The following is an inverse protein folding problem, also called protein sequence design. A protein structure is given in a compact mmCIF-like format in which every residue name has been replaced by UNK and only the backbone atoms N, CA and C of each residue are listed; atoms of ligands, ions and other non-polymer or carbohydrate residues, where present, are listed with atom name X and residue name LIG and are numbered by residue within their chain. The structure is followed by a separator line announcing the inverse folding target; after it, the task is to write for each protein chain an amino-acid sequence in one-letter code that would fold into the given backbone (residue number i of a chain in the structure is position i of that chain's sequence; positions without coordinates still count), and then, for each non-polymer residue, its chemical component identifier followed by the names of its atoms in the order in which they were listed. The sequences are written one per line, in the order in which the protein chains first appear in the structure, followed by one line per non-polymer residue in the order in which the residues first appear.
data_IF_309712151047
#
_entry.id   IF_309712151047
#
_cell.length_a   1.000
_cell.length_b   1.000
_cell.length_c   1.000
_cell.angle_alpha   90.00
_cell.angle_beta   90.00
_cell.angle_gamma   90.00
#
_symmetry.space_group_name_H-M   'P 1'
#
loop_
_entity.id
_entity.type
_entity.pdbx_description
1 polymer ?
#
# COMPACT_ATOMS: atom_id res chain seq x y z
N UNK A 1 13.05 -15.14 5.94
CA UNK A 1 14.13 -13.87 5.96
C UNK A 1 14.58 -13.41 4.14
N UNK A 2 14.42 -14.85 3.54
CA UNK A 2 15.24 -14.52 1.99
C UNK A 2 14.21 -13.64 0.76
N UNK A 3 13.31 -13.10 1.48
CA UNK A 3 12.23 -11.95 0.62
C UNK A 3 12.67 -10.83 1.26
N UNK A 4 12.76 -10.42 2.49
CA UNK A 4 12.87 -9.56 3.93
C UNK A 4 14.21 -8.88 3.25
N UNK A 5 14.92 -7.54 2.63
CA UNK A 5 16.21 -7.31 2.42
C UNK A 5 16.32 -6.03 4.24
N UNK A 6 16.73 -6.18 4.95
CA UNK A 6 16.78 -5.17 5.92
C UNK A 6 17.87 -3.64 5.50
N UNK A 7 18.89 -4.04 4.78
CA UNK A 7 19.55 -3.00 4.59
C UNK A 7 19.37 -2.25 3.50
N UNK A 8 18.83 -2.69 2.37
CA UNK A 8 18.20 -2.14 1.24
C UNK A 8 16.63 -1.83 1.39
N UNK A 9 15.84 -1.78 2.79
CA UNK A 9 14.67 -1.82 3.10
C UNK A 9 13.82 -1.88 2.29
N UNK A 10 14.02 -3.63 1.27
CA UNK A 10 13.01 -3.83 0.18
C UNK A 10 12.65 -5.31 0.67
N UNK A 11 11.68 -5.01 0.30
CA UNK A 11 10.69 -6.92 -0.01
C UNK A 11 10.34 -6.75 -1.34
N UNK A 12 11.17 -7.96 -1.51
CA UNK A 12 10.99 -9.06 -2.80
C UNK A 12 9.61 -9.86 -2.76
N UNK A 13 8.50 -9.71 -3.57
CA UNK A 13 7.37 -10.28 -4.32
C UNK A 13 7.59 -11.19 -5.15
N UNK A 14 7.79 -12.75 -4.80
CA UNK A 14 7.94 -13.26 -6.29
C UNK A 14 6.88 -13.73 -6.92
N UNK A 15 6.93 -13.77 -8.20
CA UNK A 15 5.44 -14.41 -8.55
C UNK A 15 4.13 -13.46 -8.31
N UNK A 16 4.49 -12.36 -8.20
CA UNK A 16 3.13 -11.13 -8.29
C UNK A 16 2.45 -11.36 -9.54
N UNK A 17 1.33 -10.29 -9.13
CA UNK A 17 0.49 -10.35 -10.55
C UNK A 17 1.00 -10.14 -11.91
N UNK A 18 0.85 -11.25 -12.57
CA UNK A 18 1.22 -11.46 -14.39
C UNK A 18 2.62 -12.11 -14.63
N UNK A 19 2.87 -13.06 -13.03
CA UNK A 19 4.26 -13.68 -12.85
C UNK A 19 5.62 -12.89 -12.98
N UNK A 20 5.27 -11.66 -12.35
CA UNK A 20 6.45 -10.79 -12.47
C UNK A 20 6.45 -10.53 -11.12
N UNK A 21 8.11 -10.65 -10.71
CA UNK A 21 8.59 -10.16 -9.46
C UNK A 21 8.37 -8.71 -9.21
N UNK A 22 8.87 -8.30 -8.12
CA UNK A 22 8.61 -6.59 -7.60
C UNK A 22 9.51 -6.52 -5.84
N UNK A 23 10.15 -5.43 -6.35
CA UNK A 23 10.40 -5.13 -4.92
C UNK A 23 9.48 -3.81 -4.67
N UNK A 24 9.67 -3.80 -3.34
CA UNK A 24 8.08 -2.75 -2.49
C UNK A 24 9.09 -2.06 -1.58
N UNK A 25 9.31 -1.13 -1.32
CA UNK A 25 10.18 -0.56 -0.43
C UNK A 25 9.33 -0.28 0.97
N UNK A 26 10.24 -0.87 2.05
CA UNK A 26 9.59 -1.30 3.04
C UNK A 26 9.22 0.25 3.70
N UNK A 27 8.02 0.54 4.27
CA UNK A 27 8.00 2.15 5.09
C UNK A 27 8.75 1.91 6.54
N UNK A 28 9.57 2.59 6.85
CA UNK A 28 9.65 3.13 8.25
C UNK A 28 9.22 2.47 9.44
N UNK A 29 7.63 3.00 9.17
CA UNK A 29 7.08 2.72 10.69
C UNK A 29 6.61 0.82 10.87
N UNK A 30 7.07 0.37 9.81
CA UNK A 30 6.93 -1.15 9.20
C UNK A 30 7.60 -1.63 10.22
N UNK A 31 9.03 -1.72 10.08
CA UNK A 31 10.55 -2.06 10.53
C UNK A 31 10.45 -2.74 11.58
N UNK A 32 10.01 -2.18 12.93
CA UNK A 32 9.79 -2.97 13.89
C UNK A 32 8.83 -3.94 14.10
N UNK A 33 8.03 -4.89 13.07
CA UNK A 33 6.72 -5.35 13.36
C UNK A 33 7.47 -6.43 12.52
N UNK A 34 8.14 -6.16 11.26
CA UNK A 34 8.50 -7.42 10.22
C UNK A 34 9.19 -8.93 11.08
N UNK A 35 9.59 -8.38 12.47
CA UNK A 35 9.66 -9.65 13.51
C UNK A 35 8.59 -10.44 13.62
N UNK A 36 7.41 -10.27 12.79
CA UNK A 36 6.31 -11.22 12.93
C UNK A 36 6.28 -11.70 11.47
N UNK A 37 6.84 -11.56 10.85
CA UNK A 37 6.45 -12.28 8.92
C UNK A 37 7.84 -13.45 8.62
N UNK A 38 7.40 -14.46 8.52
CA UNK A 38 6.31 -15.06 8.23
C UNK A 38 5.17 -15.20 9.63
N UNK A 39 3.95 -14.73 9.23
CA UNK A 39 2.75 -15.25 10.02
C UNK A 39 2.61 -16.53 10.03
N UNK A 40 2.36 -17.14 11.16
CA UNK A 40 2.40 -18.71 11.75
C UNK A 40 0.73 -18.94 11.42
N UNK A 41 -0.48 -18.47 10.70
CA UNK A 41 -1.34 -18.53 10.57
C UNK A 41 -1.64 -18.50 9.33
N UNK A 42 -2.55 -19.09 8.57
CA UNK A 42 -3.34 -19.14 7.12
C UNK A 42 -4.01 -17.79 6.62
N UNK A 43 -4.04 -17.83 5.55
CA UNK A 43 -4.82 -16.08 5.19
C UNK A 43 -6.06 -15.94 5.27
N UNK A 44 -7.17 -17.22 5.89
CA UNK A 44 -8.77 -16.76 5.87
C UNK A 44 -8.29 -16.93 7.67
N UNK A 45 -7.47 -17.21 8.32
CA UNK A 45 -7.25 -17.07 9.62
C UNK A 45 -6.65 -15.11 10.21
N UNK A 46 -6.02 -14.89 9.48
CA UNK A 46 -5.61 -13.10 9.25
C UNK A 46 -6.79 -12.68 8.44
N UNK A 47 -7.60 -12.87 7.58
CA UNK A 47 -8.74 -12.45 7.30
C UNK A 47 -9.98 -11.97 8.68
N UNK A 48 -9.79 -13.36 9.38
CA UNK A 48 -10.92 -13.06 10.40
C UNK A 48 -10.40 -12.30 11.27
N UNK A 49 -9.00 -12.52 11.73
CA UNK A 49 -8.49 -11.18 12.92
C UNK A 49 -8.19 -10.11 12.48
N UNK A 50 -8.22 -9.68 11.19
CA UNK A 50 -8.77 -8.43 10.43
C UNK A 50 -9.92 -7.95 10.60
N UNK A 51 -10.75 -8.65 10.26
CA UNK A 51 -12.18 -8.11 10.74
C UNK A 51 -12.85 -7.72 11.62
N UNK A 52 -12.22 -8.76 12.85
CA UNK A 52 -12.40 -8.73 13.80
C UNK A 52 -11.96 -7.30 14.80
N UNK A 53 -10.36 -7.17 14.12
CA UNK A 53 -9.72 -5.82 14.85
C UNK A 53 -10.03 -4.41 14.38
N UNK A 54 -10.52 -4.53 12.84
CA UNK A 54 -11.14 -3.64 12.39
C UNK A 54 -12.19 -3.38 12.73
N UNK A 55 -13.14 -4.13 13.15
CA UNK A 55 -15.00 -3.99 13.75
C UNK A 55 -14.66 -3.16 14.74
N UNK A 56 -13.36 -3.67 15.92
CA UNK A 56 -13.19 -3.36 17.15
C UNK A 56 -12.48 -1.96 17.05
N UNK A 57 -11.68 -1.25 16.14
CA UNK A 57 -11.24 0.21 16.58
C UNK A 57 -12.02 0.90 15.37
N UNK A 58 -12.34 0.53 14.62
CA UNK A 58 -13.64 1.27 13.32
C UNK A 58 -15.03 1.35 13.55
N UNK A 59 -15.68 0.28 14.14
CA UNK A 59 -17.03 0.05 14.59
C UNK A 59 -17.53 -0.69 13.16
N UNK A 60 -16.55 -1.10 12.19
CA UNK A 60 -16.86 -2.01 10.86
C UNK A 60 -15.62 -2.41 10.44
N UNK A 61 -16.62 -3.77 9.62
CA UNK A 61 -15.73 -4.61 9.17
C UNK A 61 -14.88 -4.23 8.19
N UNK A 62 -13.51 -4.28 7.64
CA UNK A 62 -12.84 -3.70 6.53
C UNK A 62 -12.00 -5.00 6.27
N UNK A 63 -11.90 -5.25 5.04
CA UNK A 63 -10.91 -6.09 4.16
C UNK A 63 -9.74 -5.44 3.46
N UNK A 64 -8.39 -6.47 3.52
CA UNK A 64 -7.31 -6.18 3.04
C UNK A 64 -7.39 -5.16 1.70
N UNK A 65 -8.55 -5.34 0.87
CA UNK A 65 -8.10 -4.50 -0.70
C UNK A 65 -8.44 -3.10 0.09
N UNK A 66 -9.19 -2.49 1.00
CA UNK A 66 -9.56 -1.22 1.69
C UNK A 66 -8.68 -1.39 2.23
N UNK A 67 -7.59 -1.46 2.70
CA UNK A 67 -6.46 -1.63 3.52
C UNK A 67 -5.33 -0.93 2.05
N UNK A 68 -4.89 -1.50 1.54
CA UNK A 68 -4.24 -1.24 0.02
C UNK A 68 -4.92 -0.45 -0.51
N UNK A 69 -5.90 -0.06 -0.76
CA UNK A 69 -6.93 1.58 -1.37
C UNK A 69 -5.99 2.48 -0.66
N UNK A 70 -6.25 2.30 0.60
CA UNK A 70 -5.93 3.44 1.56
C UNK A 70 -4.62 3.65 1.90
N UNK A 71 -3.45 3.01 1.46
CA UNK A 71 -2.07 2.79 1.38
C UNK A 71 -1.82 3.16 0.37
N UNK A 72 -2.55 3.25 -1.19
CA UNK A 72 -2.19 3.88 -2.76
C UNK A 72 -2.10 5.27 -2.03
N UNK A 73 -3.59 5.20 -1.77
CA UNK A 73 -4.20 7.15 -1.49
C UNK A 73 -3.10 7.76 -0.84
N UNK A 74 -2.69 7.29 0.57
CA UNK A 74 -1.48 7.68 1.46
C UNK A 74 -1.09 8.43 0.52
N UNK A 75 0.22 7.28 -0.55
CA UNK A 75 1.50 7.94 -0.57
C UNK A 75 1.44 8.85 -2.11
N UNK A 76 -0.35 8.89 -2.65
CA UNK A 76 -0.40 9.27 -3.61
C UNK A 76 -0.34 10.72 -3.20
N UNK A 77 -1.63 11.25 -2.18
CA UNK A 77 -1.76 12.41 -1.56
C UNK A 77 -1.36 13.01 -0.30
N UNK A 78 -1.48 12.19 0.61
CA UNK A 78 -0.18 12.97 1.69
C UNK A 78 1.18 12.48 1.61
N UNK A 79 2.10 11.46 0.69
CA UNK A 79 3.22 12.04 0.44
C UNK A 79 3.79 12.52 -0.96
N UNK A 80 2.83 13.03 -1.32
CA UNK A 80 3.02 13.62 -3.00
C UNK A 80 3.90 12.74 -3.70
N UNK A 81 3.89 11.30 -3.85
CA UNK A 81 4.52 10.85 -4.76
C UNK A 81 4.03 10.44 -6.26
N UNK A 82 4.97 10.31 -7.29
CA UNK A 82 4.16 10.69 -8.45
C UNK A 82 3.54 9.84 -9.18
N UNK A 83 2.31 9.38 -9.91
CA UNK A 83 1.58 8.33 -10.01
C UNK A 83 2.65 7.35 -10.67
N UNK A 84 3.80 7.05 -11.25
CA UNK A 84 4.79 6.54 -11.84
C UNK A 84 5.04 5.29 -10.97
N UNK A 85 5.51 6.64 -9.50
CA UNK A 85 6.33 5.84 -8.18
C UNK A 85 5.19 4.91 -7.92
N UNK A 86 3.74 5.27 -7.63
CA UNK A 86 3.10 4.64 -6.57
C UNK A 86 2.21 3.77 -7.70
N UNK A 87 2.33 3.80 -9.10
CA UNK A 87 2.11 2.49 -10.12
C UNK A 87 2.80 1.50 -9.74
N UNK A 88 4.51 1.62 -9.47
CA UNK A 88 5.39 0.67 -9.45
C UNK A 88 5.19 0.39 -8.21
N UNK A 89 5.12 0.79 -7.19
CA UNK A 89 5.00 0.46 -5.58
C UNK A 89 3.77 -0.61 -5.66
N UNK A 90 2.34 0.28 -6.20
CA UNK A 90 1.05 -1.03 -5.97
C UNK A 90 1.36 -2.38 -7.17
N UNK A 91 2.26 -2.11 -7.96
CA UNK A 91 2.63 -3.32 -8.81
C UNK A 91 1.27 -3.30 -10.29
N UNK A 92 0.51 -2.05 -10.39
CA UNK A 92 -0.49 -2.18 -11.36
C UNK A 92 0.34 -2.10 -13.07
N UNK A 93 -0.39 -3.06 -13.68
CA UNK A 93 -0.09 -3.31 -15.45
C UNK A 93 0.00 -1.79 -15.78
N UNK A 94 -1.34 -0.76 -15.34
CA UNK A 94 -1.78 0.09 -16.45
C UNK A 94 -1.86 1.26 -15.71
N UNK A 95 -1.87 2.07 -16.06
CA UNK A 95 -2.12 3.43 -14.99
C UNK A 95 -2.76 3.73 -14.78
N UNK A 96 -4.00 3.82 -15.65
CA UNK A 96 -5.17 4.06 -15.24
C UNK A 96 -6.10 2.92 -13.95
N UNK A 97 -5.13 2.08 -13.68
CA UNK A 97 -5.55 1.45 -12.45
C UNK A 97 -5.08 2.11 -10.83
N UNK A 98 -4.14 3.14 -11.19
CA UNK A 98 -3.50 3.94 -10.60
C UNK A 98 -4.42 5.41 -10.63
N UNK A 99 -4.94 5.72 -11.21
CA UNK A 99 -5.82 7.14 -11.74
C UNK A 99 -6.99 6.73 -11.09
N UNK A 100 -7.49 5.85 -10.35
CA UNK A 100 -8.79 5.61 -9.91
C UNK A 100 -8.57 6.62 -8.77
N UNK A 101 -7.30 6.58 -7.81
CA UNK A 101 -6.75 7.12 -6.81
C UNK A 101 -6.54 8.43 -6.73
N UNK A 102 -6.45 8.97 -7.93
CA UNK A 102 -6.18 10.50 -8.07
C UNK A 102 -7.54 11.25 -7.99
N UNK A 103 -8.25 11.83 -7.32
CA UNK A 103 -8.89 12.84 -6.88
C UNK A 103 -8.45 14.04 -6.98
N UNK A 104 -8.46 14.99 -8.07
CA UNK A 104 -7.97 15.78 -8.06
C UNK A 104 -8.74 16.79 -7.93
N UNK A 105 -8.90 17.99 -7.54
CA UNK A 105 -10.31 18.57 -7.04
C UNK A 105 -9.62 20.13 -7.80
N UNK A 106 -10.53 20.81 -8.51
CA UNK A 106 -10.00 21.87 -9.30
C UNK A 106 -9.58 23.01 -8.43
N UNK A 107 -9.95 22.75 -6.80
CA UNK A 107 -9.54 24.16 -6.18
C UNK A 107 -8.20 23.72 -5.76
N UNK A 108 -7.70 22.48 -5.61
CA UNK A 108 -6.22 22.33 -5.36
C UNK A 108 -5.47 22.47 -6.46
N UNK A 109 -5.35 22.33 -7.56
CA UNK A 109 -5.13 22.67 -9.03
C UNK A 109 -4.82 24.90 -8.60
N UNK A 110 -5.89 25.41 -8.25
CA UNK A 110 -5.89 26.65 -8.28
C UNK A 110 -5.09 27.14 -7.46
N UNK A 111 -5.10 26.68 -5.56
CA UNK A 111 -4.17 26.79 -5.00
C UNK A 111 -2.43 26.29 -5.43
N UNK A 112 -2.07 25.31 -6.33
CA UNK A 112 -1.06 25.14 -6.89
C UNK A 112 -0.52 25.55 -7.95
N UNK A 113 -1.36 26.55 -8.75
CA UNK A 113 -0.61 27.19 -9.85
C UNK A 113 -0.38 29.09 -9.47
N UNK A 114 -1.44 29.20 -8.30
CA UNK A 114 -1.43 30.92 -7.61
C UNK A 114 -1.37 30.59 -6.44
N UNK A 115 -1.22 30.10 -5.68
CA UNK A 115 -0.23 29.73 -4.32
C UNK A 115 0.99 29.85 -4.23
N UNK A 116 1.13 30.95 -3.18
CA UNK A 116 2.95 31.48 -2.88
C UNK A 116 3.68 29.90 -1.97
#
# INVERSE_FOLDING_TARGET
EKDIDRTLKLLRLKQAKGHKDRHIPIAPEVMKYLKHIPMKCGIRALQIAWNQKTKEALGNSRNFHILRHSGITYYLVKKKWDSLKVQRMAGHSKIATTQIYTHINPTDLVEEMWGK
#
